data_IF_758876442242
#
_entry.id   IF_758876442242
#
_cell.length_a   1.000
_cell.length_b   1.000
_cell.length_c   1.000
_cell.angle_alpha   90.00
_cell.angle_beta   90.00
_cell.angle_gamma   90.00
#
_symmetry.space_group_name_H-M   'P 1'
#
loop_
_entity.id
_entity.type
_entity.pdbx_description
1 polymer ?
#
# COMPACT_ATOMS: atom_id res chain seq x y z
N UNK A 1 -9.51 -17.63 -2.68
CA UNK A 1 -8.44 -17.06 -2.90
C UNK A 1 -8.28 -16.81 -1.03
N UNK A 2 -7.72 -17.54 -0.37
CA UNK A 2 -7.52 -16.97 0.91
C UNK A 2 -6.03 -15.98 1.25
N UNK A 3 -6.46 -14.65 1.47
CA UNK A 3 -5.73 -14.06 2.23
C UNK A 3 -4.95 -14.62 3.40
N UNK A 4 -3.54 -15.30 3.08
CA UNK A 4 -2.96 -15.46 4.68
C UNK A 4 -2.90 -14.47 5.61
N UNK A 5 -3.59 -14.74 6.38
CA UNK A 5 -3.98 -13.58 7.71
C UNK A 5 -3.45 -13.05 8.35
N UNK A 6 -2.22 -13.15 7.71
CA UNK A 6 -0.83 -12.97 8.11
C UNK A 6 -0.29 -11.52 7.02
N UNK A 7 -0.30 -10.84 6.41
CA UNK A 7 0.30 -10.16 5.26
C UNK A 7 0.29 -8.58 5.67
N UNK A 8 1.13 -8.03 6.17
CA UNK A 8 0.17 -6.36 6.56
C UNK A 8 1.48 -5.70 5.24
N UNK A 9 0.84 -4.94 5.24
CA UNK A 9 0.82 -3.89 4.15
C UNK A 9 1.46 -2.36 4.55
N UNK A 10 2.49 -1.65 5.19
CA UNK A 10 2.66 -0.40 5.12
C UNK A 10 3.17 0.40 4.08
N UNK A 11 3.33 1.96 4.71
CA UNK A 11 3.73 2.85 3.33
C UNK A 11 5.17 2.93 4.03
N UNK A 12 6.18 2.92 2.76
CA UNK A 12 7.38 3.30 2.91
C UNK A 12 7.85 4.69 3.45
N UNK A 13 7.22 5.49 3.18
CA UNK A 13 7.24 7.16 3.84
C UNK A 13 5.17 7.78 4.01
N UNK A 14 5.83 8.77 4.79
CA UNK A 14 4.50 9.58 5.16
C UNK A 14 4.32 10.96 4.84
N UNK A 15 5.05 11.32 3.87
CA UNK A 15 5.58 12.45 3.02
C UNK A 15 4.65 12.53 1.51
N UNK A 16 3.07 12.29 1.72
CA UNK A 16 2.56 12.50 0.81
C UNK A 16 1.68 13.94 0.71
N UNK A 17 0.62 14.18 -0.18
CA UNK A 17 -0.37 15.36 0.01
C UNK A 17 -1.39 15.49 -1.11
N UNK A 18 -2.29 16.16 -1.43
CA UNK A 18 -3.22 16.23 -1.97
C UNK A 18 -2.82 17.26 -3.14
N UNK A 19 -2.82 17.21 -4.40
CA UNK A 19 -2.57 18.21 -5.43
C UNK A 19 -3.66 19.17 -5.59
N UNK A 20 -3.50 20.49 -6.51
CA UNK A 20 -4.69 21.05 -6.72
C UNK A 20 -5.51 20.53 -7.60
N UNK A 21 -5.32 19.48 -8.57
CA UNK A 21 -5.60 18.82 -9.65
C UNK A 21 -6.39 17.59 -8.99
N UNK A 22 -6.17 17.40 -7.56
CA UNK A 22 -7.07 16.03 -6.69
C UNK A 22 -6.35 15.14 -6.48
N UNK A 23 -4.73 15.30 -7.29
CA UNK A 23 -4.50 13.54 -7.62
C UNK A 23 -3.10 13.21 -6.09
N UNK A 24 -2.71 12.48 -5.92
CA UNK A 24 -1.78 12.50 -4.83
C UNK A 24 -0.53 12.56 -4.91
N UNK A 25 0.56 13.46 -4.39
CA UNK A 25 1.99 13.35 -4.61
C UNK A 25 2.26 12.76 -3.53
N UNK A 26 3.33 11.36 -3.95
CA UNK A 26 4.45 11.17 -2.76
C UNK A 26 5.30 11.74 -2.83
N UNK A 27 5.96 11.87 -1.94
CA UNK A 27 7.55 12.78 -1.93
C UNK A 27 8.83 11.31 -1.30
N UNK A 28 9.75 10.72 -2.15
CA UNK A 28 10.06 9.39 -2.25
C UNK A 28 11.45 9.82 -1.00
N UNK A 29 12.02 8.83 -0.49
CA UNK A 29 12.93 8.77 0.86
C UNK A 29 13.90 9.21 -0.43
N UNK A 30 14.37 9.21 -1.52
CA UNK A 30 15.03 9.41 -2.22
C UNK A 30 15.56 10.78 -2.90
N UNK A 31 14.41 11.67 -2.75
CA UNK A 31 13.81 13.21 -2.80
C UNK A 31 13.44 13.07 -4.36
N UNK A 32 12.86 12.10 -4.75
CA UNK A 32 11.96 12.02 -5.71
C UNK A 32 10.39 12.01 -5.80
N UNK A 33 9.41 12.08 -6.48
CA UNK A 33 8.10 12.30 -6.36
C UNK A 33 7.46 11.46 -7.45
N UNK A 34 6.59 10.79 -6.68
CA UNK A 34 5.22 9.51 -7.41
C UNK A 34 4.10 10.27 -7.51
N UNK A 35 3.36 11.12 -8.73
CA UNK A 35 1.88 11.32 -8.50
C UNK A 35 1.13 9.59 -9.24
N UNK A 36 0.19 9.42 -8.30
CA UNK A 36 -0.55 8.42 -8.16
C UNK A 36 -1.89 8.76 -8.60
N UNK A 37 -2.57 8.04 -9.83
CA UNK A 37 -3.57 8.44 -10.15
C UNK A 37 -5.40 7.59 -9.44
N UNK A 38 -6.44 7.96 -9.67
CA UNK A 38 -6.69 7.50 -8.79
C UNK A 38 -7.97 6.09 -8.22
N UNK A 39 -7.31 5.05 -8.86
CA UNK A 39 -6.94 4.05 -8.55
C UNK A 39 -5.89 3.58 -7.80
N UNK A 40 -4.78 4.10 -7.52
CA UNK A 40 -3.68 4.20 -6.69
C UNK A 40 -4.04 4.87 -5.76
N UNK A 41 -4.38 6.16 -5.76
CA UNK A 41 -4.55 7.05 -4.51
C UNK A 41 -5.75 6.57 -3.65
N UNK A 42 -6.95 5.85 -4.29
CA UNK A 42 -8.13 4.90 -3.67
C UNK A 42 -7.31 3.65 -2.68
N UNK A 43 -6.37 2.94 -3.12
CA UNK A 43 -5.76 1.80 -2.39
C UNK A 43 -4.79 2.45 -1.24
N UNK A 44 -4.11 3.83 -1.70
CA UNK A 44 -2.81 4.14 -0.83
C UNK A 44 -3.70 4.96 0.24
N UNK A 45 -4.65 5.58 0.11
CA UNK A 45 -5.56 6.35 1.06
C UNK A 45 -5.86 5.70 2.42
N UNK A 46 -6.77 4.24 2.10
CA UNK A 46 -6.76 2.78 2.56
C UNK A 46 -6.12 2.55 3.61
N UNK A 47 -4.60 2.39 3.10
CA UNK A 47 -3.73 1.71 3.91
C UNK A 47 -3.57 2.14 5.42
N UNK A 48 -3.72 3.70 5.68
CA UNK A 48 -3.66 4.45 6.49
C UNK A 48 -2.52 4.31 7.15
N UNK A 49 -1.46 4.47 6.85
CA UNK A 49 0.30 4.11 7.30
C UNK A 49 0.07 2.53 7.67
N UNK A 50 -0.49 1.75 8.56
CA UNK A 50 -0.35 0.11 8.56
C UNK A 50 -1.59 -0.53 8.49
N UNK A 51 -2.08 -1.93 7.67
CA UNK A 51 -3.17 -2.45 7.28
C UNK A 51 -3.04 -3.98 7.09
N UNK A 52 -3.95 -4.71 7.38
CA UNK A 52 -3.74 -6.23 6.80
C UNK A 52 -4.03 -6.25 5.15
N UNK A 53 -3.59 -7.03 4.31
CA UNK A 53 -4.06 -7.00 3.23
C UNK A 53 -5.93 -7.61 3.01
N UNK A 54 -5.92 -8.31 3.61
CA UNK A 54 -7.54 -8.40 3.82
C UNK A 54 -8.42 -7.38 4.35
N UNK A 55 -8.22 -6.72 5.21
CA UNK A 55 -8.51 -5.69 5.64
C UNK A 55 -8.70 -4.56 4.42
N UNK A 56 -7.58 -4.09 4.16
CA UNK A 56 -7.28 -3.39 2.76
C UNK A 56 -8.52 -3.55 1.75
N UNK A 57 -8.15 -5.17 0.82
CA UNK A 57 -9.12 -5.46 0.35
C UNK A 57 -10.29 -5.13 0.64
N UNK A 58 -11.16 -5.71 1.66
CA UNK A 58 -12.64 -5.09 2.20
C UNK A 58 -13.07 -4.05 2.00
N UNK A 59 -11.90 -3.41 2.07
CA UNK A 59 -11.97 -1.51 2.14
C UNK A 59 -12.29 -0.96 0.62
N UNK A 60 -11.90 -1.63 -0.11
CA UNK A 60 -11.85 -0.62 -1.44
C UNK A 60 -12.31 -1.75 -2.75
N UNK A 61 -12.52 -3.59 -2.49
CA UNK A 61 -13.18 -3.85 -3.27
C UNK A 61 -14.87 -3.50 -3.90
N UNK A 62 -15.19 -2.54 -3.39
CA UNK A 62 -16.75 -1.88 -4.22
C UNK A 62 -16.42 -0.98 -4.91
N UNK A 63 -15.04 -0.50 -5.46
CA UNK A 63 -14.99 0.34 -6.19
C UNK A 63 -13.56 -0.25 -6.93
N UNK A 64 -12.62 -1.22 -6.98
CA UNK A 64 -12.10 -1.85 -7.93
C UNK A 64 -12.29 -3.47 -7.61
N UNK A 65 -11.71 -4.33 -9.21
CA UNK A 65 -11.80 -4.91 -9.04
C UNK A 65 -10.40 -5.90 -8.43
N UNK A 66 -10.55 -7.33 -7.80
CA UNK A 66 -9.08 -8.35 -7.55
C UNK A 66 -8.09 -8.07 -8.30
N UNK A 67 -8.07 -8.34 -9.56
CA UNK A 67 -6.93 -8.12 -10.47
C UNK A 67 -6.48 -6.76 -10.48
N UNK A 68 -7.30 -5.73 -10.61
CA UNK A 68 -6.91 -4.50 -10.17
C UNK A 68 -5.94 -3.81 -8.64
N UNK A 69 -7.05 -4.26 -7.89
CA UNK A 69 -6.08 -4.43 -6.40
C UNK A 69 -4.59 -5.17 -6.50
N UNK A 70 -4.38 -6.55 -7.16
CA UNK A 70 -2.97 -7.16 -7.02
C UNK A 70 -2.35 -6.53 -7.76
N UNK A 71 -2.87 -6.00 -9.16
CA UNK A 71 -2.04 -5.46 -9.61
C UNK A 71 -1.07 -4.19 -9.48
N UNK A 72 -2.17 -3.56 -8.35
CA UNK A 72 -1.42 -1.84 -7.85
C UNK A 72 -0.39 -2.22 -6.53
N UNK A 73 -1.10 -2.81 -5.83
CA UNK A 73 0.00 -3.65 -4.62
C UNK A 73 1.01 -3.83 -5.03
N UNK A 74 1.45 -4.81 -6.25
CA UNK A 74 2.59 -4.67 -6.46
C UNK A 74 3.62 -3.76 -7.45
N UNK A 75 2.42 -3.22 -7.89
CA UNK A 75 3.37 -2.12 -8.59
C UNK A 75 3.20 -0.83 -7.31
N UNK A 76 2.97 -0.96 -6.59
CA UNK A 76 3.36 0.02 -5.48
C UNK A 76 4.26 -0.59 -4.32
N UNK A 77 4.38 -1.85 -4.42
CA UNK A 77 6.06 -2.74 -3.85
C UNK A 77 6.95 -2.46 -4.84
N UNK A 78 6.79 -2.93 -6.04
CA UNK A 78 7.96 -2.13 -7.31
C UNK A 78 8.77 -1.45 -7.07
N UNK A 79 7.81 -0.21 -7.23
CA UNK A 79 8.19 1.35 -6.73
C UNK A 79 8.70 1.56 -5.73
N UNK A 80 8.41 0.65 -4.02
CA UNK A 80 9.43 0.97 -3.12
C UNK A 80 7.99 1.65 -2.21
N UNK A 81 6.89 2.18 -2.89
CA UNK A 81 5.84 2.80 -1.90
C UNK A 81 5.52 2.50 -0.70
N UNK A 82 5.28 1.02 -0.80
CA UNK A 82 4.79 0.21 0.55
C UNK A 82 5.70 -0.65 0.85
N UNK A 83 5.43 -1.63 1.74
CA UNK A 83 6.39 -2.76 2.01
C UNK A 83 5.09 -4.04 2.53
N UNK A 84 5.68 -4.93 2.10
CA UNK A 84 4.50 -6.38 2.65
C UNK A 84 5.52 -6.93 3.58
N UNK A 85 4.73 -7.81 4.69
CA UNK A 85 5.65 -7.78 6.02
C UNK A 85 4.48 -9.28 6.07
N UNK A 86 5.48 -10.53 6.14
CA UNK A 86 4.65 -11.75 6.81
C UNK A 86 5.11 -11.18 8.13
N UNK A 87 3.57 -11.39 9.36
CA UNK A 87 3.81 -10.77 10.53
C UNK A 87 4.84 -12.50 11.21
N UNK A 88 4.54 -13.57 10.52
CA UNK A 88 5.24 -14.78 11.10
C UNK A 88 7.10 -14.52 10.87
N UNK A 89 7.73 -13.84 10.30
CA UNK A 89 9.02 -13.43 9.72
C UNK A 89 9.44 -12.42 10.70
N UNK A 90 8.72 -11.49 10.87
CA UNK A 90 9.23 -10.30 11.80
C UNK A 90 9.30 -10.98 13.34
N UNK A 91 8.50 -11.71 14.07
CA UNK A 91 8.98 -12.30 14.81
C UNK A 91 10.44 -12.97 14.63
N UNK A 92 10.87 -13.62 13.92
CA UNK A 92 12.09 -14.49 13.87
C UNK A 92 12.99 -13.53 13.72
N UNK A 93 13.24 -11.92 13.19
CA UNK A 93 13.96 -11.33 12.95
C UNK A 93 14.09 -10.37 14.11
N UNK A 94 13.70 -10.10 15.22
CA UNK A 94 13.51 -9.55 16.35
C UNK A 94 14.04 -10.15 17.96
N UNK A 95 13.53 -11.34 17.57
CA UNK A 95 14.08 -12.78 19.06
C UNK A 95 15.08 -13.63 18.51
N UNK A 96 15.49 -13.53 17.20
CA UNK A 96 16.60 -14.38 16.69
C UNK A 96 17.70 -14.16 17.02
#
# INVERSE_FOLDING_TARGET
MEFQNQQLVKWECNNWYIREDKLIQICTQDGGSVILNPVFSNIWVNINYEITLEELWNKVKDSVTWNQFENTIEELKLYNLIYIIDVEDEFNLIFG
#
